data_IF_097847125669
#
_entry.id   IF_097847125669
#
_cell.length_a   1.000
_cell.length_b   1.000
_cell.length_c   1.000
_cell.angle_alpha   90.00
_cell.angle_beta   90.00
_cell.angle_gamma   90.00
#
_symmetry.space_group_name_H-M   'P 1'
#
loop_
_entity.id
_entity.type
_entity.pdbx_description
1 polymer ?
#
# COMPACT_ATOMS: atom_id res chain seq x y z
N UNK A 1 -1.95 -15.19 -25.26
CA UNK A 1 -3.00 -15.57 -24.28
C UNK A 1 -2.84 -15.51 -22.57
N UNK A 2 -3.33 -14.69 -21.74
CA UNK A 2 -2.88 -14.71 -20.71
C UNK A 2 -4.18 -14.92 -19.97
N UNK A 3 -3.75 -16.30 -19.19
CA UNK A 3 -4.90 -17.27 -18.31
C UNK A 3 -5.07 -15.40 -17.31
N UNK A 4 -6.66 -15.63 -17.24
CA UNK A 4 -7.25 -15.05 -16.36
C UNK A 4 -7.88 -15.78 -15.05
N UNK A 5 -6.32 -15.59 -14.25
CA UNK A 5 -7.12 -16.76 -12.63
C UNK A 5 -8.25 -16.27 -12.06
N UNK A 6 -9.06 -17.04 -11.88
CA UNK A 6 -9.77 -16.82 -11.58
C UNK A 6 -10.09 -16.67 -9.66
N UNK A 7 -10.39 -15.85 -9.46
CA UNK A 7 -10.85 -15.33 -8.22
C UNK A 7 -10.49 -16.31 -6.89
N UNK A 8 -11.21 -17.76 -7.02
CA UNK A 8 -11.36 -18.54 -6.25
C UNK A 8 -10.13 -19.43 -5.97
N UNK A 9 -9.36 -19.40 -7.17
CA UNK A 9 -7.89 -19.70 -6.90
C UNK A 9 -6.87 -18.56 -6.18
N UNK A 10 -6.79 -18.08 -5.86
CA UNK A 10 -6.22 -16.96 -5.33
C UNK A 10 -6.28 -17.07 -3.30
N UNK A 11 -7.81 -17.18 -3.37
CA UNK A 11 -8.35 -17.77 -1.83
C UNK A 11 -7.66 -18.93 -1.49
N UNK A 12 -7.25 -20.28 -2.65
CA UNK A 12 -7.32 -21.53 -2.29
C UNK A 12 -5.79 -21.57 -2.17
N UNK A 13 -4.86 -20.67 -2.52
CA UNK A 13 -3.43 -20.89 -2.68
C UNK A 13 -2.57 -20.90 -1.59
N UNK A 14 -3.01 -20.19 -0.62
CA UNK A 14 -2.41 -19.64 0.95
C UNK A 14 -2.22 -21.18 1.14
N UNK A 15 -2.63 -22.40 1.19
CA UNK A 15 -2.53 -23.42 2.19
C UNK A 15 -1.77 -24.38 1.96
N UNK A 16 -1.31 -24.12 0.74
CA UNK A 16 0.35 -25.40 1.07
C UNK A 16 1.85 -25.21 0.33
N UNK A 17 2.36 -24.86 1.94
CA UNK A 17 3.63 -24.84 1.40
C UNK A 17 4.25 -24.83 2.81
N UNK A 18 4.82 -26.22 3.53
CA UNK A 18 5.59 -26.13 4.56
C UNK A 18 6.22 -27.45 4.25
N UNK A 19 7.56 -26.93 3.99
CA UNK A 19 8.55 -28.29 4.71
C UNK A 19 9.60 -28.07 4.97
N UNK A 20 10.01 -28.41 6.14
CA UNK A 20 10.92 -27.27 7.20
C UNK A 20 12.46 -27.96 6.51
N UNK A 21 14.00 -26.90 6.97
CA UNK A 21 15.39 -27.23 7.25
C UNK A 21 15.93 -26.66 8.16
N UNK A 22 16.54 -26.93 9.22
CA UNK A 22 17.05 -25.79 10.14
C UNK A 22 18.67 -26.13 9.60
N UNK A 23 19.07 -25.22 8.75
CA UNK A 23 20.87 -25.25 8.90
C UNK A 23 21.50 -23.89 8.70
N UNK A 24 22.10 -23.87 9.86
CA UNK A 24 23.59 -22.97 9.74
C UNK A 24 23.88 -21.58 9.46
N UNK A 25 23.78 -20.90 10.41
CA UNK A 25 24.88 -19.36 10.46
C UNK A 25 25.88 -19.48 9.46
N UNK A 26 25.94 -19.32 8.40
CA UNK A 26 26.90 -18.92 7.26
C UNK A 26 26.72 -17.21 6.92
N UNK A 27 27.93 -16.49 6.27
CA UNK A 27 27.45 -15.34 5.79
C UNK A 27 27.05 -15.45 4.23
N UNK A 28 25.77 -14.48 4.00
CA UNK A 28 25.15 -14.52 2.69
C UNK A 28 25.78 -13.87 2.02
N UNK A 29 26.35 -14.69 0.78
CA UNK A 29 26.77 -13.79 -0.75
C UNK A 29 25.08 -13.93 -1.03
N UNK A 30 24.69 -12.92 -1.89
CA UNK A 30 23.52 -13.01 -2.84
C UNK A 30 23.49 -14.38 -3.57
N UNK A 31 22.90 -14.96 -3.90
CA UNK A 31 22.97 -16.08 -5.06
C UNK A 31 21.68 -15.57 -6.10
N UNK A 32 22.29 -15.56 -7.24
CA UNK A 32 22.07 -14.66 -8.37
C UNK A 32 20.85 -15.76 -8.46
N UNK A 33 20.54 -16.54 -8.57
CA UNK A 33 19.86 -17.74 -8.78
C UNK A 33 18.44 -18.41 -7.95
N UNK A 34 17.51 -17.58 -7.18
CA UNK A 34 17.16 -18.52 -6.05
C UNK A 34 15.96 -19.09 -6.98
N UNK A 35 15.98 -20.27 -6.43
CA UNK A 35 14.94 -20.82 -7.16
C UNK A 35 13.27 -20.80 -6.41
N UNK A 36 13.50 -19.78 -5.59
CA UNK A 36 12.07 -19.86 -5.27
C UNK A 36 11.20 -19.19 -6.15
N UNK A 37 9.55 -19.28 -6.03
CA UNK A 37 8.54 -18.82 -7.24
C UNK A 37 8.30 -17.63 -7.20
N UNK A 38 8.09 -16.75 -7.96
CA UNK A 38 6.89 -15.90 -8.02
C UNK A 38 5.98 -15.12 -6.54
N UNK A 39 6.62 -14.03 -6.10
CA UNK A 39 5.29 -14.00 -4.69
C UNK A 39 3.56 -14.22 -6.24
N UNK A 40 2.62 -14.36 -5.52
CA UNK A 40 1.44 -14.48 -5.94
C UNK A 40 1.10 -13.03 -6.21
N UNK A 41 1.00 -11.85 -5.05
CA UNK A 41 0.56 -10.83 -5.18
C UNK A 41 1.99 -9.88 -4.83
N UNK A 42 1.61 -9.44 -6.35
CA UNK A 42 3.13 -8.40 -6.04
C UNK A 42 2.90 -7.00 -6.26
N UNK A 43 2.44 -5.90 -5.22
CA UNK A 43 2.11 -4.43 -5.45
C UNK A 43 2.93 -3.38 -4.95
N UNK A 44 2.30 -2.40 -5.45
CA UNK A 44 2.56 -0.81 -4.82
C UNK A 44 1.76 -0.44 -4.29
N UNK A 45 1.84 0.64 -3.24
CA UNK A 45 0.96 1.52 -2.89
C UNK A 45 1.22 2.58 -3.84
N UNK A 46 -0.09 3.66 -4.09
CA UNK A 46 -0.43 4.56 -5.39
C UNK A 46 -0.72 5.80 -4.75
N UNK A 47 -0.46 7.11 -5.36
CA UNK A 47 -0.83 8.16 -5.18
C UNK A 47 -0.05 8.72 -6.31
N UNK A 48 -0.42 9.63 -7.45
CA UNK A 48 0.46 9.94 -8.64
C UNK A 48 1.53 10.87 -7.56
N UNK A 49 2.63 11.19 -8.38
CA UNK A 49 4.19 12.26 -7.42
C UNK A 49 3.58 12.93 -6.45
N UNK A 50 2.69 14.26 -7.23
CA UNK A 50 2.12 15.31 -6.57
C UNK A 50 1.67 15.60 -6.11
N UNK A 51 0.47 14.03 -5.04
CA UNK A 51 -0.43 14.00 -4.56
C UNK A 51 -0.37 13.85 -3.35
N UNK A 52 -0.67 14.30 -2.31
CA UNK A 52 -0.17 14.11 -0.97
C UNK A 52 -1.64 13.38 -0.13
N UNK A 53 -2.60 13.70 -0.70
CA UNK A 53 -3.84 13.26 -0.03
C UNK A 53 -4.39 12.10 -1.22
N UNK A 54 -5.78 11.43 -1.00
CA UNK A 54 -6.60 11.20 -2.14
C UNK A 54 -7.21 11.95 -2.68
N UNK A 55 -7.91 13.12 -2.16
CA UNK A 55 -8.74 14.28 -2.30
C UNK A 55 -7.78 14.61 -4.05
N UNK A 56 -6.68 15.12 -3.39
CA UNK A 56 -5.86 15.68 -4.79
C UNK A 56 -5.44 14.91 -5.60
N UNK A 57 -5.51 13.21 -5.43
CA UNK A 57 -5.57 12.37 -6.68
C UNK A 57 -6.76 12.55 -7.46
N UNK A 58 -8.00 12.22 -6.61
CA UNK A 58 -9.76 12.03 -7.06
C UNK A 58 -9.96 13.49 -7.67
N UNK A 59 -9.78 14.40 -7.23
CA UNK A 59 -10.54 15.82 -7.57
C UNK A 59 -10.21 16.49 -8.86
N UNK A 60 -9.13 16.35 -8.96
CA UNK A 60 -7.50 16.68 -9.95
C UNK A 60 -7.42 15.23 -11.12
N UNK A 61 -7.97 14.49 -10.99
CA UNK A 61 -7.86 13.35 -11.72
C UNK A 61 -7.12 13.50 -13.12
N UNK A 62 -6.20 12.91 -13.86
CA UNK A 62 -5.70 13.17 -14.83
C UNK A 62 -5.32 11.67 -15.29
N UNK A 63 -5.88 11.08 -16.20
CA UNK A 63 -6.04 10.32 -17.26
C UNK A 63 -3.95 9.63 -17.53
N UNK A 64 -3.65 10.68 -18.26
CA UNK A 64 -3.05 10.41 -18.57
C UNK A 64 -1.24 9.89 -17.99
N UNK A 65 -1.49 10.71 -16.38
CA UNK A 65 -0.92 10.40 -15.33
C UNK A 65 -0.76 9.15 -14.78
N UNK A 66 -2.15 8.91 -14.73
CA UNK A 66 -2.78 7.13 -14.19
C UNK A 66 -2.17 6.45 -14.90
N UNK A 67 -2.04 6.40 -16.40
CA UNK A 67 -1.85 5.75 -17.11
C UNK A 67 -0.46 5.48 -17.57
N UNK A 68 0.68 6.08 -17.37
CA UNK A 68 1.88 6.16 -17.31
C UNK A 68 2.33 5.75 -16.06
N UNK A 69 1.94 5.79 -14.91
CA UNK A 69 2.13 5.58 -13.69
C UNK A 69 2.05 3.92 -13.51
N UNK A 70 0.95 3.42 -13.76
CA UNK A 70 0.76 2.25 -14.08
C UNK A 70 1.62 1.53 -14.84
N UNK A 71 1.68 1.82 -16.20
CA UNK A 71 2.55 1.82 -16.97
C UNK A 71 4.45 1.37 -16.17
N UNK A 72 4.81 1.78 -15.34
CA UNK A 72 5.45 1.99 -14.99
C UNK A 72 5.75 0.81 -13.64
N UNK A 73 4.34 0.71 -13.18
CA UNK A 73 3.76 -0.48 -12.80
C UNK A 73 4.60 -1.96 -13.08
N UNK A 74 4.12 -2.44 -14.52
CA UNK A 74 4.40 -3.53 -15.65
C UNK A 74 5.54 -3.33 -15.31
N UNK A 75 6.64 -2.53 -15.42
CA UNK A 75 7.79 -2.44 -15.52
C UNK A 75 8.76 -3.06 -14.35
N UNK A 76 8.24 -3.03 -13.42
CA UNK A 76 8.34 -4.07 -12.15
C UNK A 76 8.32 -4.84 -11.87
N UNK A 77 7.03 -5.82 -12.68
CA UNK A 77 6.58 -6.88 -12.99
C UNK A 77 4.94 -7.00 -11.46
N UNK A 78 4.67 -6.33 -11.65
CA UNK A 78 3.34 -5.36 -10.25
C UNK A 78 2.09 -6.26 -11.01
N UNK A 79 1.57 -6.93 -10.15
CA UNK A 79 0.14 -7.40 -10.28
C UNK A 79 -0.68 -7.05 -9.57
N UNK A 80 -0.75 -5.88 -8.42
CA UNK A 80 -1.81 -5.48 -7.60
C UNK A 80 -0.83 -4.25 -7.57
N UNK A 81 -1.93 -3.28 -7.06
CA UNK A 81 -1.97 -1.64 -7.29
C UNK A 81 -2.91 -1.58 -5.56
N UNK A 82 -2.53 -0.85 -4.36
CA UNK A 82 -3.25 -0.78 -3.41
C UNK A 82 -3.45 1.36 -3.84
N UNK A 83 -4.63 1.76 -3.28
CA UNK A 83 -4.77 2.86 -3.28
C UNK A 83 -5.93 3.24 -2.71
N UNK A 84 -6.44 4.70 -2.31
CA UNK A 84 -8.02 4.73 -1.51
C UNK A 84 -8.34 5.66 -2.01
N UNK A 85 -10.02 5.55 -1.92
CA UNK A 85 -11.23 6.50 -2.73
C UNK A 85 -11.06 7.80 -1.88
N UNK A 86 -11.44 8.45 -2.32
CA UNK A 86 -12.04 10.38 -1.29
C UNK A 86 -13.49 10.18 -1.26
N UNK A 87 -14.13 10.37 0.21
CA UNK A 87 -14.92 10.89 0.32
C UNK A 87 -15.61 11.66 0.66
N UNK A 88 -14.82 12.87 0.57
CA UNK A 88 -14.57 14.38 0.04
C UNK A 88 -15.25 14.48 -1.03
N UNK A 89 -14.39 13.83 -2.33
CA UNK A 89 -14.93 14.13 -3.63
C UNK A 89 -15.86 13.33 -3.99
N UNK A 90 -16.35 12.51 -3.35
CA UNK A 90 -17.54 11.73 -3.39
C UNK A 90 -18.90 12.77 -3.14
N UNK A 91 -18.72 13.24 -2.27
CA UNK A 91 -19.58 14.18 -1.00
C UNK A 91 -19.90 15.58 -2.25
N UNK A 92 -18.33 16.09 -3.30
CA UNK A 92 -18.58 17.42 -4.47
C UNK A 92 -19.16 17.53 -5.01
N UNK A 93 -19.04 15.40 -5.84
CA UNK A 93 -19.53 15.10 -7.54
C UNK A 93 -19.23 13.56 -7.27
N UNK A 94 -20.38 12.76 -6.79
CA UNK A 94 -20.29 11.64 -6.96
C UNK A 94 -20.14 10.69 -8.36
N UNK A 95 -20.66 11.07 -9.57
CA UNK A 95 -20.19 10.70 -10.39
C UNK A 95 -19.02 10.89 -11.17
N UNK A 96 -18.83 11.72 -11.10
CA UNK A 96 -17.12 12.43 -11.37
C UNK A 96 -16.25 11.30 -10.60
N UNK A 97 -16.24 11.25 -9.33
CA UNK A 97 -15.78 10.26 -8.78
C UNK A 97 -15.60 8.79 -9.24
N UNK A 98 -16.80 8.76 -9.52
CA UNK A 98 -17.75 7.55 -10.52
C UNK A 98 -17.13 6.82 -11.58
N UNK A 99 -17.13 7.94 -12.80
CA UNK A 99 -16.27 7.55 -13.48
C UNK A 99 -14.75 7.80 -13.42
N UNK A 100 -13.84 8.39 -12.69
CA UNK A 100 -12.33 8.40 -12.33
C UNK A 100 -12.08 7.01 -11.62
N UNK A 101 -13.02 6.63 -10.86
CA UNK A 101 -12.67 4.80 -10.61
C UNK A 101 -13.12 4.53 -11.16
N UNK A 102 -13.55 4.35 -12.01
CA UNK A 102 -14.18 2.89 -13.22
C UNK A 102 -13.06 3.29 -14.13
N UNK A 103 -12.63 4.58 -14.64
CA UNK A 103 -11.28 4.55 -15.47
C UNK A 103 -9.91 4.08 -15.18
N UNK A 104 -9.68 3.62 -13.65
CA UNK A 104 -8.92 3.83 -12.92
C UNK A 104 -8.26 1.94 -13.24
N UNK A 105 -9.55 1.58 -13.00
CA UNK A 105 -9.63 0.10 -12.36
C UNK A 105 -9.83 -0.31 -14.16
N UNK A 106 -9.96 0.15 -15.46
CA UNK A 106 -9.72 -0.16 -16.49
C UNK A 106 -8.67 -0.09 -16.92
N UNK A 107 -8.01 1.22 -16.56
CA UNK A 107 -6.42 1.50 -17.20
C UNK A 107 -5.52 0.13 -16.15
N UNK A 108 -6.13 -0.26 -15.46
CA UNK A 108 -5.06 -1.19 -13.99
C UNK A 108 -5.19 -2.54 -14.99
N UNK A 109 -6.56 -3.07 -15.22
CA UNK A 109 -6.93 -4.29 -15.84
C UNK A 109 -6.70 -4.58 -17.03
N UNK A 110 -6.69 -3.41 -18.43
CA UNK A 110 -5.55 -3.20 -18.86
C UNK A 110 -4.42 -3.82 -18.97
N UNK A 111 -3.28 -3.49 -17.98
CA UNK A 111 -2.18 -4.10 -17.34
C UNK A 111 -1.78 -5.23 -16.99
N UNK A 112 -3.02 -6.25 -16.38
CA UNK A 112 -3.10 -7.02 -15.88
C UNK A 112 -3.45 -6.68 -14.75
N UNK A 113 -3.32 -5.75 -13.71
CA UNK A 113 -2.97 -5.17 -12.82
C UNK A 113 -4.30 -5.15 -11.48
N UNK A 114 -4.51 -6.03 -10.80
CA UNK A 114 -5.66 -5.89 -9.90
C UNK A 114 -5.56 -4.68 -8.70
N UNK A 115 -6.71 -4.24 -8.53
CA UNK A 115 -6.61 -3.06 -7.49
C UNK A 115 -7.02 -3.26 -5.63
N UNK A 116 -6.71 -3.32 -4.87
CA UNK A 116 -6.72 -3.43 -3.42
C UNK A 116 -7.34 -1.82 -3.68
N UNK A 117 -8.39 -1.71 -3.33
CA UNK A 117 -9.35 -0.27 -3.20
C UNK A 117 -9.65 0.23 -1.63
N UNK A 118 -8.95 1.24 -0.87
CA UNK A 118 -9.48 1.65 0.36
C UNK A 118 -10.64 2.35 0.26
N UNK A 119 -11.54 2.40 0.73
CA UNK A 119 -12.97 3.58 1.30
C UNK A 119 -12.38 4.41 1.95
N UNK A 120 -11.71 4.80 3.27
CA UNK A 120 -11.42 5.54 4.22
C UNK A 120 -9.80 5.64 4.57
N UNK A 121 -9.54 6.83 5.10
CA UNK A 121 -8.03 6.93 4.99
C UNK A 121 -8.07 7.08 6.79
N UNK A 122 -7.29 6.18 7.15
CA UNK A 122 -7.15 6.51 9.21
C UNK A 122 -5.96 7.44 9.65
N UNK A 123 -4.53 7.50 8.79
CA UNK A 123 -3.62 8.54 9.04
C UNK A 123 -3.83 10.05 8.50
N UNK A 124 -3.48 10.53 9.10
CA UNK A 124 -2.99 12.40 8.84
C UNK A 124 -3.62 13.09 9.28
N UNK A 125 -4.33 14.25 8.98
CA UNK A 125 -4.83 15.19 9.91
C UNK A 125 -5.87 15.21 9.39
N UNK A 126 -7.13 16.03 9.50
CA UNK A 126 -8.46 16.49 9.91
C UNK A 126 -8.71 17.29 7.97
N UNK A 127 -9.22 17.00 7.29
CA UNK A 127 -9.66 17.81 5.84
C UNK A 127 -10.31 19.42 6.31
N UNK A 128 -9.09 19.96 5.63
CA UNK A 128 -9.81 21.32 5.90
C UNK A 128 -9.58 21.69 4.02
N UNK A 129 -9.99 22.68 4.10
CA UNK A 129 -10.42 22.82 2.35
C UNK A 129 -8.56 23.64 2.13
N UNK A 130 -8.03 23.98 2.70
CA UNK A 130 -6.82 24.48 2.67
C UNK A 130 -5.73 23.63 2.82
N UNK A 131 -6.03 22.07 3.53
CA UNK A 131 -5.26 21.12 3.39
C UNK A 131 -5.58 20.21 1.92
N UNK A 132 -6.33 19.89 1.96
CA UNK A 132 -7.25 19.28 1.17
C UNK A 132 -6.24 19.52 -0.36
N UNK A 133 -6.21 20.47 -0.91
CA UNK A 133 -6.13 21.61 -1.56
C UNK A 133 -4.13 21.66 -1.85
N UNK A 134 -3.43 21.79 -0.58
CA UNK A 134 -2.01 22.36 -0.43
C UNK A 134 -1.07 21.16 -1.08
N UNK A 135 -0.48 21.59 -2.11
CA UNK A 135 0.49 20.89 -2.82
C UNK A 135 2.19 21.21 -2.80
N UNK A 136 1.98 22.58 -2.05
CA UNK A 136 3.44 22.41 -1.39
C UNK A 136 4.20 21.44 -1.15
N UNK A 137 5.36 20.70 -1.50
CA UNK A 137 6.24 19.88 -1.00
C UNK A 137 6.83 19.88 0.49
N UNK A 138 6.78 21.19 0.91
CA UNK A 138 7.34 21.78 2.17
C UNK A 138 6.45 21.49 3.34
N UNK A 139 4.87 21.69 2.84
CA UNK A 139 3.70 21.89 4.09
C UNK A 139 2.55 20.81 3.78
N UNK A 140 2.46 20.30 2.48
CA UNK A 140 1.22 19.32 2.24
C UNK A 140 1.09 18.51 2.93
N UNK A 141 0.01 17.86 3.16
CA UNK A 141 -0.06 16.70 4.48
C UNK A 141 -1.25 15.55 4.19
N UNK A 142 -0.63 14.60 4.82
CA UNK A 142 -1.54 13.65 4.79
C UNK A 142 -2.52 13.74 5.21
N UNK A 143 -4.13 13.51 4.67
CA UNK A 143 -5.40 13.82 5.10
C UNK A 143 -6.11 12.60 5.42
N UNK A 144 -6.77 12.83 6.73
CA UNK A 144 -7.66 11.47 7.03
C UNK A 144 -8.82 11.78 6.51
N UNK A 145 -9.74 10.77 6.43
CA UNK A 145 -11.10 10.98 5.52
C UNK A 145 -12.02 9.34 6.01
N UNK A 146 -12.67 9.89 7.15
CA UNK A 146 -13.37 10.98 6.86
C UNK A 146 -12.79 11.72 8.36
N UNK A 147 -13.02 12.93 8.65
CA UNK A 147 -12.62 13.95 9.76
C UNK A 147 -12.86 12.91 11.03
N UNK A 148 -12.28 13.41 12.10
CA UNK A 148 -12.03 12.60 13.60
C UNK A 148 -13.79 13.30 14.34
N UNK A 149 -13.63 14.04 13.64
CA UNK A 149 -15.66 14.92 14.47
C UNK A 149 -16.34 13.96 13.84
N UNK A 150 -16.15 13.67 12.61
CA UNK A 150 -16.77 12.66 11.82
C UNK A 150 -16.91 11.32 12.44
N UNK A 151 -15.94 10.60 12.35
CA UNK A 151 -15.75 9.37 13.17
C UNK A 151 -15.96 9.47 14.43
N UNK A 152 -15.56 10.37 15.47
CA UNK A 152 -16.61 10.41 16.94
C UNK A 152 -17.89 10.61 17.38
N UNK A 153 -18.36 11.12 16.32
CA UNK A 153 -20.05 11.53 16.17
C UNK A 153 -20.78 10.31 15.58
N UNK A 154 -21.16 9.45 16.01
CA UNK A 154 -22.21 8.31 15.39
C UNK A 154 -23.61 9.10 14.97
N UNK A 155 -23.95 9.78 14.99
CA UNK A 155 -24.83 10.92 14.38
C UNK A 155 -24.49 11.49 13.17
N UNK A 156 -23.56 12.10 12.63
CA UNK A 156 -22.98 11.91 11.76
C UNK A 156 -22.31 10.76 10.55
N UNK A 157 -22.54 9.49 11.10
CA UNK A 157 -22.62 8.28 10.39
C UNK A 157 -23.03 7.79 9.07
N UNK A 158 -24.62 8.73 8.85
CA UNK A 158 -25.34 7.82 7.58
C UNK A 158 -25.03 8.53 6.15
N UNK A 159 -24.08 10.17 6.66
CA UNK A 159 -23.58 10.19 5.31
C UNK A 159 -22.19 9.37 4.67
N UNK A 160 -21.37 8.98 5.18
CA UNK A 160 -20.17 8.15 5.09
C UNK A 160 -21.21 6.60 4.83
N UNK A 161 -22.00 6.09 5.49
CA UNK A 161 -22.74 4.83 5.23
C UNK A 161 -23.24 5.15 3.79
N UNK A 162 -24.15 5.97 3.07
CA UNK A 162 -24.41 6.25 2.01
C UNK A 162 -23.26 6.01 1.45
N UNK A 163 -22.17 6.85 1.19
CA UNK A 163 -20.86 6.48 0.69
C UNK A 163 -20.46 4.92 0.28
N UNK A 164 -20.48 4.47 1.77
CA UNK A 164 -20.07 2.70 1.43
C UNK A 164 -21.20 2.46 0.38
N UNK A 165 -22.29 2.84 0.87
CA UNK A 165 -23.76 1.40 -0.07
C UNK A 165 -23.20 2.30 -1.67
N UNK A 166 -23.04 3.77 -1.96
CA UNK A 166 -22.89 4.52 -3.37
C UNK A 166 -21.56 3.08 -3.79
N UNK A 167 -20.75 2.98 -3.35
CA UNK A 167 -19.30 2.28 -3.50
C UNK A 167 -19.51 0.39 -4.23
N UNK A 168 -20.45 0.46 -2.92
CA UNK A 168 -20.49 -1.74 -3.10
C UNK A 168 -21.40 -1.86 -4.00
N UNK A 169 -22.91 -0.51 -4.14
CA UNK A 169 -23.79 -1.00 -5.28
C UNK A 169 -22.85 -1.19 -6.38
N UNK A 170 -21.98 -0.28 -6.91
CA UNK A 170 -20.86 -0.32 -7.98
C UNK A 170 -19.89 -1.28 -8.08
N UNK A 171 -19.43 -1.90 -7.25
CA UNK A 171 -18.37 -2.14 -7.21
C UNK A 171 -18.18 -3.92 -6.17
N UNK A 172 -19.43 -3.83 -5.73
CA UNK A 172 -19.44 -5.12 -4.83
C UNK A 172 -19.22 -6.68 -5.77
N UNK A 173 -18.95 -6.67 -7.00
CA UNK A 173 -18.95 -7.73 -7.53
C UNK A 173 -17.97 -7.92 -8.91
N UNK A 174 -17.19 -6.20 -8.86
CA UNK A 174 -16.21 -5.57 -9.63
C UNK A 174 -14.98 -6.78 -10.21
N UNK A 175 -14.62 -7.62 -10.96
CA UNK A 175 -13.63 -8.38 -11.12
C UNK A 175 -12.12 -7.48 -11.29
N UNK A 176 -11.98 -6.57 -11.17
CA UNK A 176 -10.83 -5.68 -11.70
C UNK A 176 -10.55 -5.06 -10.00
N UNK A 177 -11.78 -5.76 -8.88
CA UNK A 177 -10.80 -5.32 -7.56
C UNK A 177 -10.45 -6.75 -7.17
N UNK A 178 -8.88 -6.41 -6.61
CA UNK A 178 -8.02 -7.58 -5.67
C UNK A 178 -9.54 -7.83 -4.52
N UNK A 179 -9.52 -6.67 -3.57
CA UNK A 179 -10.34 -6.92 -2.75
C UNK A 179 -10.78 -5.16 -2.00
N UNK A 180 -12.00 -4.75 -1.50
CA UNK A 180 -12.54 -4.11 -0.85
C UNK A 180 -11.96 -3.85 0.50
N UNK A 181 -11.14 -2.67 0.90
CA UNK A 181 -10.52 -2.25 1.89
C UNK A 181 -11.46 -1.22 2.51
N UNK A 182 -12.24 -1.45 3.80
CA UNK A 182 -12.91 0.01 4.97
C UNK A 182 -12.33 0.97 5.34
N UNK A 183 -11.12 0.95 5.43
CA UNK A 183 -10.48 1.79 6.38
C UNK A 183 -8.78 1.56 6.23
N UNK A 184 -7.61 2.55 6.31
CA UNK A 184 -6.40 2.17 5.91
C UNK A 184 -6.34 2.60 7.76
N UNK A 185 -4.93 1.93 8.19
CA UNK A 185 -4.94 2.06 9.72
C UNK A 185 -5.80 2.56 10.74
N UNK A 186 -6.86 2.27 11.05
CA UNK A 186 -7.87 2.68 11.79
C UNK A 186 -7.59 2.35 13.77
N UNK A 187 -6.77 1.91 13.90
CA UNK A 187 -6.11 1.37 15.18
C UNK A 187 -5.42 2.24 15.84
N UNK A 188 -4.89 3.28 15.30
CA UNK A 188 -4.53 4.54 16.15
C UNK A 188 -5.16 4.95 17.16
N UNK A 189 -6.61 5.30 16.73
CA UNK A 189 -7.29 5.77 17.65
C UNK A 189 -9.22 5.26 17.54
N UNK A 190 -8.96 4.61 19.31
CA UNK A 190 -10.39 4.30 19.02
C UNK A 190 -11.69 4.77 18.36
N UNK A 191 -11.93 5.90 18.59
CA UNK A 191 -13.22 6.00 17.39
C UNK A 191 -12.77 6.25 16.25
N UNK A 192 -11.94 6.36 15.12
CA UNK A 192 -11.54 5.29 14.00
C UNK A 192 -12.28 3.73 13.92
N UNK A 193 -11.57 2.95 15.03
CA UNK A 193 -11.77 1.94 14.93
C UNK A 193 -13.09 1.26 15.07
N UNK A 194 -14.03 2.56 16.09
CA UNK A 194 -15.50 2.11 15.68
C UNK A 194 -15.92 2.32 14.95
N UNK A 195 -15.98 3.80 14.16
CA UNK A 195 -16.50 4.03 12.75
C UNK A 195 -16.04 3.00 12.09
N UNK A 196 -14.95 2.38 11.91
CA UNK A 196 -14.32 1.46 10.88
C UNK A 196 -15.45 0.12 10.94
N UNK A 197 -15.32 -0.03 12.19
CA UNK A 197 -16.74 -1.68 12.49
C UNK A 197 -17.90 -1.15 11.82
N UNK A 198 -18.61 0.38 11.80
CA UNK A 198 -19.54 0.39 11.77
C UNK A 198 -19.91 0.25 10.40
N UNK A 199 -18.80 1.05 9.72
CA UNK A 199 -19.00 1.32 7.97
C UNK A 199 -18.42 -0.48 7.47
N UNK A 200 -17.56 -1.27 8.71
CA UNK A 200 -17.16 -2.37 7.84
C UNK A 200 -18.75 -3.18 8.27
N UNK A 201 -19.82 -3.05 8.82
CA UNK A 201 -20.88 -3.60 9.00
C UNK A 201 -22.09 -3.05 7.54
N UNK A 202 -21.69 -2.30 7.41
CA UNK A 202 -22.17 -1.66 6.11
C UNK A 202 -21.72 -2.54 5.03
N UNK A 203 -20.61 -2.62 4.46
CA UNK A 203 -20.22 -3.35 3.69
C UNK A 203 -20.30 -4.87 3.68
N UNK A 204 -20.50 -5.24 4.86
CA UNK A 204 -21.11 -6.57 5.45
C UNK A 204 -22.18 -6.96 4.31
N UNK A 205 -23.12 -6.05 5.07
CA UNK A 205 -24.42 -6.47 4.45
C UNK A 205 -24.44 -6.26 3.09
N UNK A 206 -24.05 -5.58 2.52
CA UNK A 206 -24.18 -5.14 0.55
C UNK A 206 -22.89 -5.97 -0.24
N UNK A 207 -22.15 -6.95 0.90
CA UNK A 207 -21.05 -7.68 0.08
C UNK A 207 -21.68 -8.70 -1.21
N UNK A 208 -20.77 -8.41 -2.02
CA UNK A 208 -20.85 -9.52 -3.01
C UNK A 208 -19.73 -10.37 -3.47
N UNK A 209 -19.63 -10.58 -4.64
CA UNK A 209 -18.14 -11.35 -4.72
C UNK A 209 -16.78 -11.34 -4.34
N UNK A 210 -16.53 -9.19 -4.42
CA UNK A 210 -15.33 -9.07 -4.31
C UNK A 210 -14.88 -9.36 -1.94
N UNK A 211 -13.62 -9.84 -2.10
CA UNK A 211 -13.20 -9.78 -0.65
C UNK A 211 -13.11 -8.55 0.25
N UNK A 212 -13.64 -9.00 1.04
CA UNK A 212 -13.48 -7.17 2.34
C UNK A 212 -12.77 -7.56 3.15
N UNK A 213 -11.62 -6.25 3.45
CA UNK A 213 -10.83 -6.38 4.45
C UNK A 213 -10.34 -4.88 4.87
N UNK A 214 -9.64 -5.01 6.06
CA UNK A 214 -9.52 -3.70 6.82
C UNK A 214 -7.76 -3.35 6.82
N UNK A 215 -7.61 -2.50 6.53
CA UNK A 215 -6.10 -1.56 6.42
C UNK A 215 -5.38 -2.13 8.00
N UNK A 216 -4.45 -3.09 8.78
CA UNK A 216 -4.49 -3.09 9.89
C UNK A 216 -2.65 -2.73 9.57
N UNK A 217 -2.69 -1.68 10.96
CA UNK A 217 -1.29 -1.78 11.55
C UNK A 217 -0.64 -2.45 12.10
N UNK A 218 -0.69 -3.76 12.07
CA UNK A 218 -0.17 -4.97 12.78
C UNK A 218 -1.22 -6.34 12.58
N UNK A 219 -0.76 -7.38 12.88
CA UNK A 219 -1.41 -8.21 13.25
C UNK A 219 -2.12 -8.65 14.52
N UNK A 220 -1.62 -8.14 15.46
CA UNK A 220 -2.68 -8.04 16.50
C UNK A 220 -3.98 -7.07 16.10
N UNK A 221 -4.04 -6.10 15.68
CA UNK A 221 -5.35 -5.69 15.53
C UNK A 221 -6.55 -7.03 14.33
N UNK A 222 -5.92 -7.63 13.76
CA UNK A 222 -6.54 -8.79 12.43
C UNK A 222 -7.56 -9.65 13.93
N UNK A 223 -7.13 -9.76 15.13
CA UNK A 223 -8.11 -10.56 15.96
C UNK A 223 -9.30 -9.72 16.39
N UNK A 224 -9.40 -8.57 15.79
CA UNK A 224 -10.56 -8.11 16.06
C UNK A 224 -11.36 -8.04 14.97
N UNK A 225 -10.72 -7.60 13.45
CA UNK A 225 -11.29 -7.77 12.17
C UNK A 225 -11.56 -8.97 11.50
N UNK A 226 -10.70 -10.01 12.28
CA UNK A 226 -11.19 -11.03 11.81
C UNK A 226 -12.88 -11.87 12.12
N UNK A 227 -12.79 -11.05 14.03
CA UNK A 227 -13.82 -11.53 14.40
C UNK A 227 -15.21 -10.65 13.67
N UNK A 228 -15.11 -9.88 13.18
CA UNK A 228 -16.05 -9.00 12.74
C UNK A 228 -16.22 -9.48 11.08
N UNK A 229 -15.86 -10.22 11.03
CA UNK A 229 -15.83 -11.21 8.70
C UNK A 229 -15.08 -10.69 7.88
N UNK A 230 -13.45 -10.10 8.42
CA UNK A 230 -12.77 -9.83 7.52
C UNK A 230 -12.20 -10.74 6.38
N UNK A 231 -12.33 -11.04 4.91
CA UNK A 231 -11.86 -11.83 4.42
C UNK A 231 -10.16 -12.46 3.97
N UNK A 232 -9.88 -10.98 4.66
CA UNK A 232 -8.21 -11.13 4.42
C UNK A 232 -7.48 -10.28 5.70
N UNK A 233 -6.25 -11.33 6.35
CA UNK A 233 -5.65 -10.25 7.05
C UNK A 233 -4.50 -9.38 6.57
N UNK A 234 -4.40 -8.17 7.13
CA UNK A 234 -3.90 -7.35 6.60
C UNK A 234 -2.86 -6.90 7.52
N UNK A 235 -1.52 -6.68 7.75
CA UNK A 235 -0.66 -6.15 8.22
C UNK A 235 0.32 -4.71 8.10
N UNK A 236 0.67 -3.97 8.33
CA UNK A 236 1.94 -3.01 7.49
C UNK A 236 3.28 -3.04 8.77
N UNK A 237 4.45 -3.33 8.19
CA UNK A 237 5.44 -3.32 8.92
C UNK A 237 6.45 -2.05 8.41
N UNK A 238 6.42 -0.90 8.55
CA UNK A 238 7.27 -0.16 8.10
C UNK A 238 8.42 0.12 8.11
N UNK A 239 8.90 0.01 9.57
CA UNK A 239 10.23 0.14 10.45
C UNK A 239 10.77 -0.32 10.91
N UNK A 240 11.33 -1.51 10.05
CA UNK A 240 11.97 -2.79 10.90
C UNK A 240 13.43 -2.44 11.04
N UNK A 241 13.99 -2.42 12.29
CA UNK A 241 14.89 -2.66 12.66
C UNK A 241 15.89 -3.80 12.84
N UNK A 242 15.45 -4.75 12.75
CA UNK A 242 16.43 -5.96 12.68
C UNK A 242 15.40 -7.27 11.69
N UNK A 243 16.66 -7.88 11.15
CA UNK A 243 16.16 -8.60 9.70
C UNK A 243 15.61 -10.06 10.64
N UNK A 244 16.29 -10.62 11.70
CA UNK A 244 15.64 -11.55 12.41
C UNK A 244 14.41 -11.31 13.05
N UNK A 245 14.32 -9.85 13.15
CA UNK A 245 12.66 -9.88 13.98
C UNK A 245 11.72 -9.72 12.37
N UNK A 246 12.25 -8.75 11.53
CA UNK A 246 11.25 -8.92 10.21
C UNK A 246 11.13 -10.36 9.74
N UNK A 247 12.09 -11.23 9.35
CA UNK A 247 11.98 -12.71 8.87
C UNK A 247 10.69 -13.68 9.82
N UNK A 248 10.50 -13.15 11.28
CA UNK A 248 9.83 -14.30 12.63
C UNK A 248 8.09 -13.50 12.11
N UNK A 249 8.39 -11.96 11.90
CA UNK A 249 7.12 -11.31 11.52
C UNK A 249 6.23 -11.77 10.41
N UNK A 250 7.08 -11.90 9.43
CA UNK A 250 6.57 -12.96 8.10
C UNK A 250 6.10 -14.10 8.28
N UNK A 251 6.91 -15.21 9.52
CA UNK A 251 6.42 -16.74 9.63
C UNK A 251 5.14 -16.57 10.41
N UNK A 252 5.20 -15.53 11.46
CA UNK A 252 4.22 -15.42 12.14
C UNK A 252 2.97 -15.18 11.08
N UNK A 253 2.88 -14.11 10.14
CA UNK A 253 1.60 -13.74 9.17
C UNK A 253 1.62 -15.38 8.65
N UNK A 254 2.12 -15.98 8.09
CA UNK A 254 2.02 -16.91 7.48
C UNK A 254 1.38 -17.84 8.62
N UNK A 255 1.51 -18.53 9.95
CA UNK A 255 1.03 -19.23 10.42
C UNK A 255 -0.59 -18.74 11.08
N UNK A 256 -0.64 -17.83 10.49
CA UNK A 256 -2.00 -16.66 10.85
C UNK A 256 -3.21 -17.45 9.92
N UNK A 257 -2.10 -16.97 8.60
CA UNK A 257 -2.95 -17.55 7.55
C UNK A 257 -3.48 -18.98 7.29
N UNK A 258 -2.72 -19.68 7.84
CA UNK A 258 -2.59 -21.25 8.05
C UNK A 258 -3.78 -22.15 9.49
N UNK A 259 -3.37 -20.80 10.40
CA UNK A 259 -4.48 -21.21 11.31
C UNK A 259 -6.09 -20.86 11.44
N UNK A 260 -5.89 -19.56 10.15
CA UNK A 260 -7.57 -18.71 10.11
C UNK A 260 -7.90 -19.28 8.87
N UNK A 261 -7.15 -20.08 7.89
CA UNK A 261 -7.33 -20.53 6.87
C UNK A 261 -8.07 -19.09 5.62
N UNK A 262 -7.89 -18.00 6.06
CA UNK A 262 -7.39 -16.84 5.40
C UNK A 262 -5.93 -16.41 4.93
N UNK A 263 -5.87 -15.90 3.68
CA UNK A 263 -4.28 -15.12 3.34
C UNK A 263 -3.86 -13.60 4.28
N UNK A 264 -2.78 -13.70 4.40
CA UNK A 264 -2.16 -13.23 4.90
C UNK A 264 -1.37 -12.37 4.40
N UNK A 265 -1.62 -10.80 4.12
CA UNK A 265 -1.07 -9.85 3.39
C UNK A 265 0.27 -8.51 4.14
N UNK A 266 1.47 -8.51 3.41
CA UNK A 266 1.61 -7.48 4.01
C UNK A 266 1.69 -6.07 3.15
N UNK A 267 0.40 -5.39 3.63
CA UNK A 267 0.02 -4.14 2.91
C UNK A 267 0.47 -3.24 2.50
N UNK A 268 1.67 -3.47 3.38
CA UNK A 268 2.60 -1.72 3.45
C UNK A 268 3.84 -2.17 3.92
N UNK A 269 4.70 -2.18 3.38
CA UNK A 269 6.61 -1.62 4.15
C UNK A 269 6.99 -0.83 2.73
N UNK A 270 8.44 -0.81 3.81
CA UNK A 270 8.81 0.70 2.48
C UNK A 270 10.35 0.47 2.87
N UNK A 271 11.35 1.20 2.28
CA UNK A 271 12.59 1.48 2.26
C UNK A 271 12.43 2.81 3.65
N UNK A 272 13.50 2.20 4.65
CA UNK A 272 13.73 2.66 5.64
C UNK A 272 15.19 3.21 5.49
N UNK A 273 15.38 4.37 5.74
CA UNK A 273 16.69 5.00 5.96
C UNK A 273 17.32 5.43 7.50
N UNK A 274 18.51 4.89 7.73
CA UNK A 274 19.14 5.47 8.93
C UNK A 274 18.48 6.86 9.35
N UNK A 275 17.95 7.19 10.41
CA UNK A 275 17.12 8.50 10.56
C UNK A 275 15.85 8.74 10.37
N UNK A 276 15.32 7.94 9.30
CA UNK A 276 14.39 8.49 8.51
C UNK A 276 12.63 8.26 9.03
N UNK A 277 12.69 7.73 10.41
CA UNK A 277 11.54 7.35 10.75
C UNK A 277 11.36 7.76 12.39
N UNK A 278 10.15 7.50 12.90
CA UNK A 278 9.71 7.44 14.30
C UNK A 278 10.48 6.36 15.12
N UNK A 279 10.96 5.15 14.19
CA UNK A 279 12.19 4.30 14.96
C UNK A 279 13.38 4.95 15.77
N UNK A 280 13.74 4.66 16.75
CA UNK A 280 15.39 4.57 17.64
C UNK A 280 16.24 4.55 15.78
N UNK A 281 17.46 5.10 15.73
CA UNK A 281 18.18 5.14 14.97
C UNK A 281 18.32 3.23 14.85
N UNK A 282 18.69 2.89 13.48
CA UNK A 282 19.30 1.64 13.33
C UNK A 282 20.48 1.40 13.68
N UNK A 283 20.78 0.43 14.79
CA UNK A 283 21.76 0.57 15.34
C UNK A 283 22.31 -0.76 15.29
N UNK A 284 23.73 -1.03 15.03
CA UNK A 284 24.52 -2.29 14.99
C UNK A 284 24.93 -3.19 14.30
N UNK A 285 24.26 -3.32 13.16
CA UNK A 285 24.04 -4.46 11.80
C UNK A 285 24.33 -3.26 10.60
N UNK A 286 25.22 -3.57 9.51
CA UNK A 286 25.16 -3.13 8.05
C UNK A 286 23.95 -3.43 7.88
N UNK A 287 22.90 -3.76 7.94
CA UNK A 287 21.95 -4.08 7.05
C UNK A 287 20.52 -2.79 7.45
N UNK A 288 20.84 -2.52 6.34
CA UNK A 288 19.81 -1.45 5.64
C UNK A 288 18.55 -1.93 5.43
N UNK A 289 17.00 -1.46 6.19
CA UNK A 289 16.31 -1.73 5.80
C UNK A 289 15.56 -1.21 4.21
N UNK A 290 16.55 -1.25 3.26
CA UNK A 290 15.60 -0.92 1.96
C UNK A 290 14.94 -1.79 0.95
N UNK A 291 14.75 -1.68 -0.16
CA UNK A 291 13.95 -2.53 -0.71
C UNK A 291 14.78 -3.42 -1.72
N UNK A 292 15.58 -3.71 -1.74
CA UNK A 292 16.84 -4.58 -2.21
C UNK A 292 16.89 -5.56 -1.21
N UNK A 293 17.38 -5.33 0.00
CA UNK A 293 17.23 -5.98 1.51
C UNK A 293 16.07 -6.38 1.98
N UNK A 294 14.67 -6.13 1.56
CA UNK A 294 13.37 -6.39 2.61
C UNK A 294 12.82 -7.47 1.08
N UNK A 295 13.14 -7.02 -0.13
CA UNK A 295 12.25 -7.76 -1.26
C UNK A 295 12.75 -9.18 -0.96
N UNK A 296 13.75 -9.64 -1.12
CA UNK A 296 14.45 -11.20 -1.10
C UNK A 296 13.42 -11.41 0.16
N UNK A 297 13.43 -10.78 1.34
CA UNK A 297 13.17 -11.68 2.92
C UNK A 297 11.78 -11.80 2.42
N UNK A 298 10.92 -11.02 2.21
CA UNK A 298 9.57 -11.05 1.83
C UNK A 298 9.21 -12.18 0.75
N UNK A 299 10.11 -12.49 -0.29
CA UNK A 299 10.10 -13.44 -1.81
C UNK A 299 9.94 -14.51 -0.87
N UNK A 300 11.32 -15.21 0.15
CA UNK A 300 11.59 -16.18 0.66
C UNK A 300 10.24 -16.67 1.45
N UNK A 301 9.02 -15.87 1.91
CA UNK A 301 8.03 -15.87 3.12
C UNK A 301 6.95 -16.77 1.90
N UNK A 302 7.33 -15.95 0.53
CA UNK A 302 6.53 -16.28 -0.23
C UNK A 302 4.72 -14.87 0.12
N UNK A 303 4.38 -14.15 1.08
CA UNK A 303 4.09 -13.44 1.46
C UNK A 303 3.30 -12.04 -0.03
N UNK A 304 2.22 -12.47 0.06
CA UNK A 304 1.64 -10.96 -0.75
C UNK A 304 2.17 -9.65 -0.34
N UNK A 305 2.37 -8.66 -0.87
CA UNK A 305 2.83 -7.55 -0.68
C UNK A 305 2.54 -6.55 -1.25
N UNK A 306 2.36 -4.94 -0.46
CA UNK A 306 2.55 -3.95 -1.27
C UNK A 306 3.56 -3.10 -0.51
N UNK A 307 4.28 -2.59 -1.27
CA UNK A 307 4.93 -1.45 -1.04
C UNK A 307 4.70 -0.23 -0.96
N UNK A 308 5.38 0.72 -0.17
CA UNK A 308 5.23 2.05 -0.29
C UNK A 308 6.55 2.84 -0.74
N UNK A 309 6.76 3.45 -1.98
CA UNK A 309 5.30 3.66 -3.30
C UNK A 309 5.92 3.36 -4.24
N UNK A 310 5.32 3.51 -5.37
CA UNK A 310 5.06 3.56 -6.67
C UNK A 310 5.82 4.53 -7.32
N UNK A 311 5.58 6.01 -6.98
CA UNK A 311 6.20 6.88 -7.67
C UNK A 311 6.75 7.72 -6.47
N UNK A 312 8.26 8.05 -6.81
CA UNK A 312 9.26 8.88 -6.01
C UNK A 312 8.59 10.35 -5.69
N UNK A 313 8.59 10.52 -4.43
CA UNK A 313 7.83 11.59 -4.14
C UNK A 313 8.41 12.10 -1.89
N UNK A 314 8.33 13.33 -1.69
CA UNK A 314 9.12 13.87 -0.51
C UNK A 314 7.62 13.00 0.48
N UNK A 315 8.22 12.18 1.30
CA UNK A 315 7.69 11.71 2.41
C UNK A 315 6.82 12.13 2.49
N UNK A 316 5.57 11.31 3.07
CA UNK A 316 4.02 11.56 2.92
C UNK A 316 3.92 12.15 4.76
N UNK A 317 4.72 11.37 5.71
CA UNK A 317 4.73 12.30 6.73
C UNK A 317 5.60 13.37 6.80
N UNK A 318 5.46 14.42 7.33
CA UNK A 318 5.86 15.57 7.79
C UNK A 318 6.84 15.52 8.60
N UNK A 319 7.39 14.66 9.33
CA UNK A 319 8.38 14.55 10.27
C UNK A 319 9.48 14.01 9.49
N UNK A 320 9.28 12.87 8.68
CA UNK A 320 10.23 12.19 8.00
C UNK A 320 10.53 13.17 6.64
N UNK A 321 9.75 13.79 6.07
CA UNK A 321 10.18 14.70 5.02
C UNK A 321 10.84 15.80 5.51
N UNK A 322 10.74 16.55 6.66
CA UNK A 322 11.94 17.27 7.24
C UNK A 322 13.11 17.06 7.92
N UNK A 323 13.50 15.69 7.29
CA UNK A 323 14.67 14.61 7.34
C UNK A 323 15.25 14.34 6.71
N UNK A 324 14.70 14.79 5.31
CA UNK A 324 14.83 14.96 3.97
C UNK A 324 14.43 13.35 3.34
N UNK A 325 13.46 12.32 3.67
CA UNK A 325 13.31 11.33 3.13
C UNK A 325 12.44 11.37 2.20
N UNK A 326 13.21 10.90 1.31
CA UNK A 326 12.09 9.93 0.05
C UNK A 326 11.26 8.50 0.00
N UNK A 327 9.85 8.60 -0.40
CA UNK A 327 9.43 7.21 -0.52
C UNK A 327 9.42 6.78 -2.01
N UNK A 328 9.41 5.93 -2.50
CA UNK A 328 8.96 5.69 -4.10
C UNK A 328 9.85 4.83 -4.84
N UNK A 329 9.88 4.34 -6.10
CA UNK A 329 10.67 4.11 -6.81
C UNK A 329 10.50 4.88 -7.90
N UNK A 330 10.07 5.16 -8.58
CA UNK A 330 9.08 6.15 -10.11
C UNK A 330 9.76 7.86 -10.05
N UNK A 331 10.34 8.37 -10.76
CA UNK A 331 10.53 9.47 -10.70
C UNK A 331 9.73 9.77 -12.08
N UNK A 332 8.15 10.78 -12.38
CA UNK A 332 7.69 11.45 -13.43
C UNK A 332 8.14 11.29 -15.00
N UNK A 333 9.52 10.74 -14.90
CA UNK A 333 10.06 10.72 -16.28
C UNK A 333 10.46 9.44 -16.52
N UNK A 334 10.11 8.35 -15.44
CA UNK A 334 10.11 6.62 -15.44
C UNK A 334 11.49 6.49 -15.26
N UNK A 335 12.45 7.45 -15.15
CA UNK A 335 14.27 7.37 -14.10
C UNK A 335 13.51 6.40 -12.73
N UNK A 336 14.27 5.69 -12.18
CA UNK A 336 14.26 5.18 -10.96
C UNK A 336 14.90 5.87 -9.80
N UNK A 337 14.67 6.07 -8.55
CA UNK A 337 15.51 6.23 -7.68
C UNK A 337 17.24 5.22 -7.32
N UNK A 338 17.10 4.39 -7.17
CA UNK A 338 17.87 3.48 -7.20
C UNK A 338 17.67 1.93 -8.45
N UNK A 339 18.68 1.49 -9.36
CA UNK A 339 18.35 0.45 -9.79
C UNK A 339 18.51 -1.09 -8.84
N UNK A 340 19.08 -0.97 -8.10
CA UNK A 340 19.43 -2.42 -7.22
C UNK A 340 17.75 -2.53 -6.49
N UNK A 341 17.39 -1.44 -5.78
CA UNK A 341 15.76 -1.36 -5.25
C UNK A 341 14.94 -1.87 -6.34
N UNK A 342 15.14 -1.58 -7.74
CA UNK A 342 14.24 -1.45 -8.87
C UNK A 342 14.16 -3.03 -9.32
N UNK A 343 15.19 -3.99 -9.37
CA UNK A 343 15.77 -5.10 -9.46
C UNK A 343 15.34 -6.03 -8.19
N UNK A 344 15.47 -5.61 -7.23
CA UNK A 344 14.93 -6.43 -5.92
C UNK A 344 13.23 -6.50 -5.61
N UNK A 345 12.58 -5.16 -6.55
CA UNK A 345 11.10 -5.42 -6.56
C UNK A 345 10.73 -6.58 -7.69
N UNK A 346 11.51 -6.40 -8.57
CA UNK A 346 11.09 -6.88 -9.89
C UNK A 346 11.30 -8.33 -9.76
N UNK A 347 12.49 -8.78 -8.68
CA UNK A 347 12.78 -10.49 -9.08
C UNK A 347 11.87 -10.86 -8.35
N UNK A 348 10.92 -10.18 -7.65
CA UNK A 348 9.33 -10.85 -6.86
C UNK A 348 8.45 -11.90 -7.72
N UNK A 349 8.45 -11.48 -9.45
CA UNK A 349 8.31 -11.53 -10.32
C UNK A 349 8.69 -12.80 -10.96
N UNK A 350 9.44 -13.15 -10.57
CA UNK A 350 10.93 -14.35 -10.79
C UNK A 350 11.95 -13.84 -11.70
N UNK A 351 11.29 -12.88 -12.33
CA UNK A 351 12.82 -11.51 -13.26
C UNK A 351 13.06 -10.73 -12.77
N UNK A 352 14.18 -10.43 -12.62
CA UNK A 352 15.26 -9.58 -12.14
C UNK A 352 15.85 -8.80 -13.08
N UNK A 353 15.54 -8.89 -14.07
CA UNK A 353 16.15 -8.43 -15.26
C UNK A 353 15.46 -6.64 -15.07
N UNK A 354 15.83 -5.83 -14.65
CA UNK A 354 15.14 -4.30 -14.72
C UNK A 354 16.04 -3.46 -15.71
N UNK A 355 15.31 -2.91 -16.82
CA UNK A 355 15.96 -1.96 -17.70
C UNK A 355 15.62 -0.80 -17.26
N UNK A 356 16.42 0.11 -16.94
CA UNK A 356 16.12 1.57 -16.62
C UNK A 356 17.27 2.59 -16.19
N UNK A 357 16.60 3.83 -15.77
CA UNK A 357 17.70 5.06 -16.06
C UNK A 357 17.59 5.01 -14.37
N UNK A 358 18.87 5.10 -13.66
CA UNK A 358 18.64 6.09 -12.48
C UNK A 358 19.47 7.17 -12.24
N UNK A 359 18.25 8.13 -11.21
CA UNK A 359 18.53 9.04 -10.95
C UNK A 359 18.50 9.63 -9.69
N UNK A 360 19.52 9.61 -8.94
CA UNK A 360 19.13 9.96 -6.99
C UNK A 360 19.63 11.42 -7.00
N UNK A 361 18.97 12.02 -7.60
CA UNK A 361 18.22 13.49 -7.48
C UNK A 361 16.96 13.34 -6.90
N UNK A 362 16.75 14.46 -6.72
CA UNK A 362 15.18 14.89 -5.88
C UNK A 362 14.59 15.65 -7.18
N UNK A 363 13.65 14.92 -7.52
CA UNK A 363 12.46 15.64 -8.05
C UNK A 363 12.45 17.18 -7.96
N UNK A 364 12.59 18.11 -9.16
CA UNK A 364 12.93 19.26 -9.77
C UNK A 364 11.46 20.26 -8.54
N UNK A 365 10.23 19.53 -9.52
CA UNK A 365 8.92 20.03 -8.27
C UNK A 365 9.39 20.19 -6.82
N UNK A 366 10.21 19.51 -6.00
CA UNK A 366 10.04 19.29 -4.74
C UNK A 366 11.28 19.32 -4.08
N UNK A 367 12.54 20.16 -5.01
CA UNK A 367 13.78 19.94 -4.88
C UNK A 367 14.02 21.39 -3.68
N UNK A 368 12.93 22.17 -3.43
CA UNK A 368 12.64 23.09 -1.95
C UNK A 368 12.68 22.12 -0.99
N UNK A 369 11.99 21.05 -0.73
CA UNK A 369 11.77 20.59 0.89
C UNK A 369 13.02 19.46 0.94
N UNK A 370 14.26 19.69 0.00
CA UNK A 370 15.26 18.64 0.36
C UNK A 370 16.02 19.76 1.37
N UNK A 371 16.06 19.66 2.32
CA UNK A 371 16.34 20.04 4.30
C UNK A 371 18.46 19.49 4.20
N UNK A 372 18.46 18.72 3.22
CA UNK A 372 19.94 18.22 3.22
C UNK A 372 21.08 19.07 2.14
N UNK A 373 20.42 19.92 1.37
CA UNK A 373 21.29 20.52 0.36
C UNK A 373 21.89 21.54 1.13
N UNK A 374 21.18 22.10 2.27
CA UNK A 374 21.97 23.47 2.92
C UNK A 374 22.68 23.58 3.87
N UNK A 375 23.22 22.08 4.23
CA UNK A 375 24.03 22.05 5.47
C UNK A 375 25.01 21.88 4.65
N UNK A 376 25.96 22.64 3.38
CA UNK A 376 27.38 22.44 2.98
C UNK A 376 28.28 23.74 3.78
#
# INVERSE_FOLDING_TARGET
MTGRYARRDFLRAGAVSGVAGLAGLAGYTVDETSSDPPVEIRGALYLPARAYNTYQMWHTYDRSVIERDLEYATRLGLNAIRTWTSYEVWRESPEKHAAAISHFLSAADERGIQVLLGLFEGVGVDPTPERLTNRDPKSARAIRSPSLTVARDRGRWDEPRQFVRWFMDRHRNDDRLLAIEAMNEPGWVPAQKDFTRGMFDVMRRERGDVPLTIGSTSLANDADYAAWGSDIHQFHYNFPNNAGIYRRLLDEAADVSKTTGKPAWLTEWQRTRSGSGFAAPITGDDWQPDYETLAPTIRRAGTGNFFWSLMLKPAYVLVQRRKGVLTGVFHEDGAVWDLGDARALKSMSGDSTFVGRERKEWPEWAAEANTRSGSS
#
